data_IF_398503215883
#
_entry.id   IF_398503215883
#
_cell.length_a   1.000
_cell.length_b   1.000
_cell.length_c   1.000
_cell.angle_alpha   90.00
_cell.angle_beta   90.00
_cell.angle_gamma   90.00
#
_symmetry.space_group_name_H-M   'P 1'
#
loop_
_entity.id
_entity.type
_entity.pdbx_description
1 polymer ?
#
# COMPACT_ATOMS: atom_id res chain seq x y z
N UNK A 1 5.42 21.77 7.73
CA UNK A 1 4.27 22.31 7.65
C UNK A 1 2.93 21.80 8.75
N UNK A 2 2.55 22.92 9.42
CA UNK A 2 2.43 22.23 10.17
C UNK A 2 0.40 22.57 9.45
N UNK A 3 0.18 21.44 9.02
CA UNK A 3 -1.68 21.12 8.72
C UNK A 3 -2.38 20.69 9.93
N UNK A 4 -3.33 22.05 10.00
CA UNK A 4 -4.17 21.99 11.25
C UNK A 4 -5.16 21.06 11.37
N UNK A 5 -5.19 19.87 11.98
CA UNK A 5 -5.80 19.04 12.02
C UNK A 5 -7.42 19.44 12.78
N UNK A 6 -8.56 18.79 12.07
CA UNK A 6 -9.47 19.22 12.57
C UNK A 6 -10.33 17.71 12.16
N UNK A 7 -11.64 17.90 13.15
CA UNK A 7 -12.48 16.99 12.80
C UNK A 7 -13.59 17.17 11.67
N UNK A 8 -13.18 18.14 11.15
CA UNK A 8 -13.53 17.79 9.19
C UNK A 8 -12.44 17.52 8.35
N UNK A 9 -10.90 17.81 8.70
CA UNK A 9 -9.81 18.10 8.32
C UNK A 9 -8.98 16.69 8.84
N UNK A 10 -8.86 15.60 9.01
CA UNK A 10 -8.25 14.70 9.38
C UNK A 10 -7.09 14.13 8.12
N UNK A 11 -6.34 13.89 8.65
CA UNK A 11 -5.14 13.42 7.25
C UNK A 11 -4.88 12.06 7.68
N UNK A 12 -4.47 11.34 6.64
CA UNK A 12 -3.86 10.21 7.04
C UNK A 12 -2.24 10.43 7.09
N UNK A 13 -1.61 9.63 8.07
CA UNK A 13 0.42 9.73 8.59
C UNK A 13 0.71 8.27 8.34
N UNK A 14 1.71 8.08 8.53
CA UNK A 14 2.54 6.54 9.23
C UNK A 14 1.92 6.37 10.66
N UNK A 15 1.98 5.41 10.84
CA UNK A 15 1.46 5.07 12.35
C UNK A 15 2.72 4.34 13.19
N UNK A 16 3.32 5.17 13.65
CA UNK A 16 5.05 4.75 14.26
C UNK A 16 4.41 4.18 15.70
N UNK A 17 2.96 3.23 15.81
CA UNK A 17 2.90 2.91 17.01
C UNK A 17 2.94 1.11 16.41
N UNK A 18 2.13 1.27 15.22
CA UNK A 18 2.28 0.51 14.14
C UNK A 18 3.67 -0.11 12.88
N UNK A 19 4.52 -0.41 13.48
CA UNK A 19 5.58 -1.21 12.68
C UNK A 19 6.43 -2.20 12.83
N UNK A 20 6.82 -2.82 11.76
CA UNK A 20 7.54 -4.19 12.19
C UNK A 20 8.89 -3.55 11.87
N UNK A 21 9.93 -4.27 12.79
CA UNK A 21 11.29 -3.37 13.35
C UNK A 21 11.52 -1.92 14.37
N UNK A 22 12.85 -2.20 14.48
CA UNK A 22 13.04 -0.94 15.81
C UNK A 22 13.64 0.23 14.30
N UNK A 23 13.97 -0.14 13.39
CA UNK A 23 15.10 0.55 12.60
C UNK A 23 13.91 1.02 11.87
N UNK A 24 12.95 1.45 11.86
CA UNK A 24 11.79 2.23 11.06
C UNK A 24 12.29 4.03 11.84
N UNK A 25 12.17 5.05 10.83
CA UNK A 25 12.48 6.29 11.18
C UNK A 25 11.08 7.20 10.36
N UNK A 26 10.82 7.64 12.35
CA UNK A 26 9.62 8.43 11.46
C UNK A 26 9.72 10.04 11.53
N UNK A 27 8.89 10.96 10.55
CA UNK A 27 9.81 12.52 10.46
C UNK A 27 8.48 12.93 9.96
N UNK A 28 8.63 14.53 10.05
CA UNK A 28 7.78 15.32 9.09
C UNK A 28 6.18 15.24 9.91
N UNK A 29 6.35 15.36 10.89
CA UNK A 29 4.73 14.87 11.79
C UNK A 29 3.87 13.67 11.11
N UNK A 30 5.09 12.41 10.80
CA UNK A 30 4.58 11.34 10.75
C UNK A 30 4.23 10.59 9.19
N UNK A 31 4.44 11.88 8.52
CA UNK A 31 4.16 12.21 6.67
C UNK A 31 5.76 10.91 5.81
N UNK A 32 6.68 11.61 6.77
CA UNK A 32 7.85 10.42 5.89
C UNK A 32 8.08 9.61 7.10
N UNK A 33 8.49 8.01 6.41
CA UNK A 33 9.27 7.03 7.00
C UNK A 33 10.35 6.48 5.99
N UNK A 34 11.37 6.40 7.16
CA UNK A 34 12.64 5.84 6.58
C UNK A 34 13.49 4.30 7.28
N UNK A 35 13.53 3.51 6.16
CA UNK A 35 14.61 2.38 7.02
C UNK A 35 15.71 2.60 7.78
N UNK A 36 16.27 2.62 8.69
CA UNK A 36 17.47 2.81 9.48
C UNK A 36 18.90 2.05 8.94
N UNK A 37 18.22 0.84 8.50
CA UNK A 37 19.35 -0.43 8.30
C UNK A 37 19.02 -0.81 6.86
N UNK A 38 19.57 -1.12 6.24
CA UNK A 38 19.55 -1.94 4.92
C UNK A 38 19.46 -3.74 5.08
N UNK A 39 19.14 -4.38 6.20
CA UNK A 39 19.01 -5.80 6.46
C UNK A 39 17.83 -5.98 7.03
N UNK A 40 16.91 -5.25 7.69
CA UNK A 40 15.82 -5.40 8.41
C UNK A 40 14.80 -5.22 7.33
N UNK A 41 13.81 -5.70 7.52
CA UNK A 41 12.19 -5.44 6.65
C UNK A 41 11.97 -4.55 8.12
N UNK A 42 11.06 -3.33 6.75
CA UNK A 42 10.46 -2.22 7.80
C UNK A 42 9.10 -2.39 7.07
N UNK A 43 8.02 -2.50 7.74
CA UNK A 43 6.38 -2.06 7.44
C UNK A 43 5.79 -1.28 7.97
N UNK A 44 5.02 -0.28 7.56
CA UNK A 44 4.11 0.31 8.20
C UNK A 44 2.82 0.59 7.82
N UNK A 45 1.67 1.03 8.62
CA UNK A 45 0.27 1.31 7.97
C UNK A 45 0.13 2.68 8.17
N UNK A 46 -0.51 3.75 7.09
CA UNK A 46 -1.65 4.52 7.58
C UNK A 46 -1.93 4.56 8.81
N UNK A 47 -2.62 5.72 9.64
CA UNK A 47 -3.96 5.86 10.41
C UNK A 47 -5.19 5.88 10.04
N UNK A 48 -5.34 5.89 9.07
CA UNK A 48 -6.83 6.01 8.44
C UNK A 48 -7.30 4.51 7.97
N UNK A 49 -8.07 4.19 8.04
CA UNK A 49 -8.88 2.81 7.41
C UNK A 49 -9.79 2.54 6.46
N UNK A 50 -9.80 2.04 5.20
CA UNK A 50 -10.72 2.12 4.45
C UNK A 50 -11.74 0.99 4.00
N UNK A 51 -13.06 1.39 4.47
CA UNK A 51 -13.78 0.39 4.41
C UNK A 51 -14.51 -0.38 3.20
N UNK A 52 -14.57 -1.66 3.52
CA UNK A 52 -15.08 -2.33 1.78
C UNK A 52 -16.69 -2.04 1.28
N UNK A 53 -17.19 -0.50 1.74
CA UNK A 53 -18.45 -0.48 1.70
C UNK A 53 -18.70 0.18 0.12
N UNK A 54 -20.05 -0.55 -0.21
CA UNK A 54 -20.02 0.20 -1.52
C UNK A 54 -20.22 1.72 -2.04
N UNK A 55 -19.60 2.40 -2.91
CA UNK A 55 -19.35 3.47 -2.96
C UNK A 55 -18.37 4.10 -2.22
N UNK A 56 -17.10 3.45 -1.83
CA UNK A 56 -16.19 3.59 -1.17
C UNK A 56 -15.14 3.87 -1.74
N UNK A 57 -14.50 4.88 -2.55
CA UNK A 57 -13.50 5.28 -2.93
C UNK A 57 -12.33 6.14 -2.58
N UNK A 58 -11.00 5.84 -2.11
CA UNK A 58 -9.82 6.11 -1.86
C UNK A 58 -8.58 6.94 -2.92
N UNK A 59 -8.01 7.42 -2.72
CA UNK A 59 -6.92 7.84 -3.11
C UNK A 59 -5.78 8.51 -2.56
N UNK A 60 -5.10 8.02 -2.85
CA UNK A 60 -3.24 8.80 -2.12
C UNK A 60 -2.58 8.78 -2.98
N UNK A 61 -1.45 9.59 -2.80
CA UNK A 61 -0.09 10.29 -3.65
C UNK A 61 1.43 9.60 -2.49
N UNK A 62 1.97 8.88 -2.88
CA UNK A 62 3.68 8.89 -2.18
C UNK A 62 4.46 9.13 -2.65
N UNK A 63 5.42 9.86 -2.42
CA UNK A 63 6.85 10.16 -2.98
C UNK A 63 7.68 9.28 -2.68
N UNK A 64 8.12 8.46 -3.55
CA UNK A 64 9.61 7.77 -3.66
C UNK A 64 10.85 8.70 -2.94
N UNK A 65 11.70 8.60 -1.97
CA UNK A 65 12.91 9.62 -1.66
C UNK A 65 14.14 8.28 -2.00
N UNK A 66 14.04 7.17 -2.49
CA UNK A 66 15.02 6.49 -2.29
C UNK A 66 15.29 5.56 -3.76
N UNK A 67 16.13 4.71 -3.61
CA UNK A 67 16.78 3.94 -4.76
C UNK A 67 16.67 2.79 -4.64
N UNK A 68 16.17 2.10 -3.75
CA UNK A 68 16.11 1.13 -2.99
C UNK A 68 15.12 -0.36 -4.17
N UNK A 69 15.74 -1.31 -4.60
CA UNK A 69 14.62 -2.05 -5.45
C UNK A 69 13.97 -3.15 -4.87
N UNK A 70 13.64 -2.89 -3.31
CA UNK A 70 12.96 -4.17 -2.82
C UNK A 70 11.81 -3.49 -2.27
N UNK A 71 11.52 -1.84 -2.16
CA UNK A 71 10.49 -1.20 -1.38
C UNK A 71 9.19 -1.54 -1.90
N UNK A 72 7.91 -1.82 -1.16
CA UNK A 72 6.71 -2.04 -1.50
C UNK A 72 5.98 -1.18 -1.36
N UNK A 73 4.49 -0.77 -2.04
CA UNK A 73 3.85 0.08 -1.74
C UNK A 73 2.00 -0.26 -1.85
N UNK A 74 1.18 -0.32 -0.99
CA UNK A 74 -0.14 -0.75 -1.50
C UNK A 74 -1.14 -0.63 -0.24
N UNK A 75 -1.89 -1.71 -0.41
CA UNK A 75 -2.84 -2.31 0.74
C UNK A 75 -3.14 -2.99 1.83
N UNK A 76 -3.26 -3.12 2.42
CA UNK A 76 -3.23 -4.09 3.41
C UNK A 76 -4.47 -4.34 4.73
N UNK A 77 -4.90 -5.98 4.47
CA UNK A 77 -6.14 -5.92 5.11
C UNK A 77 -5.86 -5.37 6.45
N UNK A 78 -6.60 -4.61 6.98
CA UNK A 78 -6.73 -3.79 9.06
C UNK A 78 -6.77 -5.06 9.31
N UNK A 79 -7.66 -6.23 9.48
CA UNK A 79 -7.55 -6.73 10.70
C UNK A 79 -6.14 -7.99 10.79
N UNK A 80 -5.56 -8.30 9.73
CA UNK A 80 -4.02 -8.75 9.49
C UNK A 80 -3.19 -7.72 9.89
N UNK A 81 -3.16 -6.98 10.40
CA UNK A 81 -2.12 -6.20 10.58
C UNK A 81 -1.10 -7.03 12.02
N UNK A 82 -1.65 -7.47 13.26
CA UNK A 82 -1.08 -7.95 14.35
C UNK A 82 -0.65 -9.38 13.52
N UNK A 83 -1.28 -10.04 12.94
CA UNK A 83 -0.37 -11.19 12.12
C UNK A 83 1.01 -10.52 11.42
N UNK A 84 0.93 -9.78 10.43
CA UNK A 84 1.93 -9.53 9.63
C UNK A 84 2.62 -9.22 10.61
N UNK A 85 2.62 -8.01 11.64
CA UNK A 85 3.82 -7.98 12.30
C UNK A 85 4.42 -8.36 13.63
N UNK A 86 3.39 -9.77 14.03
CA UNK A 86 4.21 -10.38 15.20
C UNK A 86 4.93 -11.91 13.93
N UNK A 87 4.31 -12.41 12.82
CA UNK A 87 4.88 -13.13 12.21
C UNK A 87 5.65 -13.29 11.16
N UNK A 88 6.61 -11.77 11.16
CA UNK A 88 7.53 -10.97 9.74
C UNK A 88 7.34 -11.78 8.97
N UNK A 89 5.98 -11.66 8.11
CA UNK A 89 5.27 -11.77 7.18
C UNK A 89 5.99 -11.09 5.93
N UNK A 90 6.66 -11.98 5.17
CA UNK A 90 6.98 -11.23 4.40
C UNK A 90 6.39 -11.10 2.65
N UNK A 91 5.69 -9.53 3.02
CA UNK A 91 4.42 -9.23 2.35
C UNK A 91 5.16 -8.76 0.95
N UNK A 92 6.48 -8.97 0.69
CA UNK A 92 6.81 -9.19 -0.81
C UNK A 92 7.30 -10.26 -1.64
N UNK A 93 6.85 -11.06 -0.73
CA UNK A 93 7.34 -12.65 -1.04
C UNK A 93 5.72 -12.84 -1.97
N UNK A 94 6.10 -13.64 -3.21
CA UNK A 94 5.11 -14.06 -4.21
C UNK A 94 4.59 -15.82 -3.43
N UNK A 95 5.45 -16.30 -2.54
CA UNK A 95 5.06 -17.71 -1.72
C UNK A 95 5.17 -17.54 -0.92
N UNK A 96 4.87 -15.98 0.31
CA UNK A 96 4.55 -15.82 1.19
C UNK A 96 3.08 -16.30 1.54
N UNK A 97 3.19 -15.85 3.01
CA UNK A 97 1.78 -16.21 3.61
C UNK A 97 0.78 -15.67 2.68
N UNK A 98 -0.06 -17.33 2.35
CA UNK A 98 -1.74 -16.04 1.00
C UNK A 98 -2.15 -16.32 2.18
N UNK A 99 -2.28 -16.22 3.22
CA UNK A 99 -3.07 -15.33 4.30
C UNK A 99 -3.63 -14.36 4.30
N UNK A 100 -2.12 -13.57 4.03
CA UNK A 100 -2.78 -11.96 4.39
C UNK A 100 -3.17 -11.53 3.11
N UNK A 101 -4.50 -10.84 3.63
CA UNK A 101 -5.28 -9.92 1.96
C UNK A 101 -4.38 -8.72 1.96
N UNK A 102 -3.94 -8.82 0.37
CA UNK A 102 -2.83 -7.44 0.39
C UNK A 102 -2.73 -7.24 -1.34
N UNK A 103 -2.45 -6.18 -1.72
CA UNK A 103 -2.11 -5.84 -2.94
C UNK A 103 -0.89 -5.00 -2.97
N UNK A 104 0.11 -5.49 -3.58
CA UNK A 104 0.97 -4.60 -3.45
C UNK A 104 1.99 -4.18 -4.62
N UNK A 105 2.88 -3.04 -5.11
CA UNK A 105 3.34 -2.60 -5.94
C UNK A 105 5.02 -2.85 -5.46
N UNK A 106 5.63 -3.35 -6.22
CA UNK A 106 7.12 -3.57 -5.96
C UNK A 106 7.87 -2.53 -7.10
N UNK A 107 8.12 -1.78 -6.22
CA UNK A 107 8.88 -0.60 -7.10
C UNK A 107 10.16 -1.20 -7.91
N UNK A 108 11.18 -1.96 -7.50
CA UNK A 108 12.42 -2.41 -8.28
C UNK A 108 12.18 -3.35 -9.72
N UNK A 109 10.85 -4.22 -10.17
CA UNK A 109 10.36 -4.66 -10.90
C UNK A 109 9.48 -4.48 -11.07
N UNK A 110 8.50 -3.37 -10.60
CA UNK A 110 7.50 -2.64 -11.36
C UNK A 110 6.10 -4.03 -11.34
N UNK A 111 6.18 -5.01 -10.21
CA UNK A 111 5.39 -5.94 -10.31
C UNK A 111 4.10 -5.59 -9.11
N UNK A 112 2.79 -5.83 -9.78
CA UNK A 112 1.68 -6.00 -9.47
C UNK A 112 1.34 -6.91 -8.34
N UNK A 113 1.57 -7.52 -7.26
CA UNK A 113 1.32 -8.74 -6.36
C UNK A 113 0.07 -9.13 -5.39
N UNK A 114 -0.31 -10.21 -5.77
CA UNK A 114 -1.50 -10.50 -4.70
C UNK A 114 -0.48 -11.72 -3.54
N UNK A 115 -1.06 -12.04 -2.83
CA UNK A 115 -1.20 -13.50 -2.14
C UNK A 115 -0.96 -14.28 -2.74
N UNK A 116 -1.67 -15.10 -3.51
CA UNK A 116 -1.80 -15.94 -4.45
C UNK A 116 -1.12 -16.58 -5.64
N UNK A 117 0.59 -15.55 -5.11
CA UNK A 117 1.54 -15.89 -6.20
C UNK A 117 1.03 -14.99 -7.44
N UNK A 118 -0.16 -14.22 -7.75
CA UNK A 118 -0.49 -13.68 -9.12
C UNK A 118 -0.10 -12.57 -9.17
N UNK A 119 0.75 -12.26 -10.85
CA UNK A 119 0.89 -10.92 -10.63
C UNK A 119 1.01 -10.00 -11.97
N UNK A 120 0.81 -8.56 -12.05
CA UNK A 120 0.45 -8.01 -13.25
C UNK A 120 1.58 -7.34 -13.12
N UNK A 121 2.16 -7.20 -14.63
CA UNK A 121 3.15 -6.44 -14.61
C UNK A 121 3.23 -5.25 -15.53
N UNK A 122 3.22 -4.08 -14.30
CA UNK A 122 3.39 -2.68 -14.97
C UNK A 122 3.90 -2.57 -16.15
N UNK A 123 5.23 -2.78 -15.95
CA UNK A 123 7.15 -2.41 -16.72
C UNK A 123 7.27 -0.86 -16.41
N UNK A 124 6.68 -0.57 -15.27
CA UNK A 124 6.99 0.68 -14.49
C UNK A 124 8.06 0.39 -13.40
N UNK A 125 9.51 0.89 -13.75
CA UNK A 125 10.01 0.97 -11.86
C UNK A 125 10.19 2.32 -11.43
N UNK A 126 10.48 2.48 -10.32
CA UNK A 126 10.64 4.17 -9.88
C UNK A 126 11.68 4.64 -9.73
N UNK A 127 11.86 5.36 -10.15
CA UNK A 127 13.22 6.24 -9.56
C UNK A 127 13.14 7.50 -8.19
N UNK A 128 14.25 8.26 -7.53
CA UNK A 128 14.09 9.11 -6.84
C UNK A 128 13.33 9.86 -6.90
N UNK A 129 12.37 10.41 -6.42
CA UNK A 129 11.53 11.70 -6.38
C UNK A 129 10.03 11.23 -7.12
N UNK A 130 10.29 10.26 -7.47
CA UNK A 130 8.52 9.70 -8.29
C UNK A 130 7.47 10.03 -7.57
N UNK A 131 6.44 10.53 -7.51
CA UNK A 131 5.17 10.03 -7.35
C UNK A 131 4.46 8.78 -7.44
N UNK A 132 4.43 7.80 -6.56
CA UNK A 132 3.75 7.18 -6.58
C UNK A 132 1.96 7.45 -6.55
N UNK A 133 0.95 7.34 -6.93
CA UNK A 133 -0.10 7.22 -7.35
C UNK A 133 -1.21 5.81 -6.61
N UNK A 134 -2.17 5.64 -5.98
CA UNK A 134 -2.68 4.67 -5.83
C UNK A 134 -4.80 5.27 -5.71
N UNK A 135 -4.83 4.62 -6.50
CA UNK A 135 -6.46 4.82 -5.98
C UNK A 135 -7.14 3.04 -5.98
N UNK A 136 -8.32 3.44 -5.15
CA UNK A 136 -8.94 2.50 -4.54
C UNK A 136 -10.19 2.54 -4.25
N UNK A 137 -11.30 1.83 -5.47
CA UNK A 137 -12.49 1.26 -5.37
C UNK A 137 -12.62 0.07 -4.59
N UNK A 138 -12.63 0.24 -3.02
CA UNK A 138 -12.53 -0.95 -2.00
C UNK A 138 -14.25 -1.56 -1.92
N UNK A 139 -15.47 -0.86 -2.37
CA UNK A 139 -16.52 -1.49 -2.22
C UNK A 139 -16.57 -2.18 -3.73
N UNK A 140 -15.82 -1.96 -4.62
CA UNK A 140 -15.71 -3.06 -5.83
C UNK A 140 -14.59 -3.65 -6.37
N UNK A 141 -13.92 -4.06 -5.17
CA UNK A 141 -12.46 -4.97 -5.02
C UNK A 141 -11.61 -4.09 -6.09
N UNK A 142 -11.19 -3.49 -6.59
CA UNK A 142 -10.55 -2.80 -7.64
C UNK A 142 -9.30 -1.79 -7.27
N UNK A 143 -8.19 -1.67 -7.28
CA UNK A 143 -7.14 -1.16 -7.36
C UNK A 143 -6.36 -0.65 -8.43
N UNK A 144 -6.12 0.66 -8.83
CA UNK A 144 -5.08 1.00 -9.78
C UNK A 144 -3.99 1.87 -8.86
N UNK A 145 -2.87 1.87 -9.82
CA UNK A 145 -1.43 2.25 -9.47
C UNK A 145 -1.00 3.11 -10.82
N UNK A 146 0.13 4.16 -10.48
CA UNK A 146 0.50 4.90 -11.17
C UNK A 146 1.58 5.97 -11.05
N UNK A 147 2.18 6.52 -11.77
CA UNK A 147 3.34 7.12 -11.70
C UNK A 147 3.60 8.20 -11.91
N UNK A 148 3.88 9.27 -11.44
CA UNK A 148 4.06 10.95 -11.92
C UNK A 148 2.93 11.46 -12.87
N UNK A 149 1.58 10.87 -12.80
CA UNK A 149 0.38 11.41 -12.99
C UNK A 149 0.02 10.52 -14.67
N UNK A 150 0.98 9.13 -14.35
CA UNK A 150 0.31 8.00 -15.49
C UNK A 150 -0.14 6.62 -14.95
N UNK A 151 -1.22 6.22 -14.95
CA UNK A 151 -1.64 5.17 -14.56
C UNK A 151 -0.99 4.16 -15.13
N UNK A 152 -0.81 3.02 -14.67
CA UNK A 152 -0.79 1.93 -15.37
C UNK A 152 -1.55 1.14 -15.86
N UNK A 153 -0.93 0.36 -16.88
CA UNK A 153 -1.90 -0.60 -18.32
C UNK A 153 -3.17 0.21 -18.40
N UNK A 154 -2.63 1.52 -18.95
CA UNK A 154 -3.47 2.38 -19.28
C UNK A 154 -5.06 2.31 -18.89
N UNK A 155 -4.66 2.52 -17.06
CA UNK A 155 -5.73 2.49 -16.08
C UNK A 155 -6.74 3.42 -16.34
N UNK A 156 -8.11 3.79 -15.65
CA UNK A 156 -8.62 4.81 -15.71
C UNK A 156 -9.80 4.67 -14.32
N UNK A 157 -9.30 4.91 -12.80
CA UNK A 157 -9.82 5.21 -11.98
C UNK A 157 -11.17 5.81 -11.91
N UNK A 158 -11.38 7.01 -12.95
CA UNK A 158 -12.67 7.77 -12.89
C UNK A 158 -13.69 7.01 -13.66
N UNK A 159 -13.26 5.80 -14.92
CA UNK A 159 -14.11 4.96 -15.29
C UNK A 159 -14.53 3.38 -14.75
N UNK A 160 -13.23 3.17 -13.51
CA UNK A 160 -13.10 1.65 -13.64
C UNK A 160 -12.21 0.47 -14.23
N UNK A 161 -11.86 1.34 -15.22
CA UNK A 161 -11.23 0.75 -16.65
C UNK A 161 -9.91 0.38 -16.04
N UNK A 162 -9.70 -0.94 -16.62
CA UNK A 162 -8.27 -1.15 -16.25
C UNK A 162 -7.30 -1.55 -15.16
N UNK A 163 -8.72 -1.35 -14.23
CA UNK A 163 -8.41 -1.62 -13.07
C UNK A 163 -7.47 -3.17 -12.27
N UNK A 164 -6.89 -3.42 -11.41
CA UNK A 164 -6.45 -4.63 -10.47
C UNK A 164 -7.51 -4.83 -9.92
N UNK A 165 -8.28 -6.24 -10.48
CA UNK A 165 -9.13 -6.81 -9.56
C UNK A 165 -9.24 -7.65 -8.47
N UNK A 166 -9.26 -7.87 -7.34
CA UNK A 166 -9.02 -8.79 -6.39
C UNK A 166 -10.41 -9.43 -5.99
N UNK A 167 -11.61 -9.10 -6.38
CA UNK A 167 -12.89 -9.64 -6.03
C UNK A 167 -12.73 -11.26 -5.94
N UNK A 168 -12.00 -11.86 -6.67
CA UNK A 168 -12.08 -13.30 -6.47
C UNK A 168 -11.08 -14.13 -5.46
N UNK A 169 -10.20 -12.46 -4.41
CA UNK A 169 -9.49 -13.52 -3.56
C UNK A 169 -10.24 -13.29 -2.47
N UNK A 170 -9.96 -14.42 -1.74
CA UNK A 170 -10.38 -15.24 -0.48
C UNK A 170 -10.31 -14.91 0.69
N UNK A 171 -9.82 -13.12 0.67
CA UNK A 171 -9.49 -12.58 2.06
C UNK A 171 -10.17 -10.75 1.54
N UNK A 172 -11.11 -11.15 0.85
CA UNK A 172 -11.97 -10.09 0.31
C UNK A 172 -13.26 -10.28 0.19
N UNK A 173 -13.82 -9.02 1.30
CA UNK A 173 -15.25 -9.69 1.39
C UNK A 173 -15.96 -8.35 1.35
N UNK A 174 -16.69 -7.71 0.33
CA UNK A 174 -17.63 -6.28 0.16
C UNK A 174 -18.03 -6.36 1.68
N UNK A 175 -18.29 -4.92 2.25
CA UNK A 175 -18.99 -4.60 3.12
C UNK A 175 -18.17 -5.20 4.54
N UNK A 176 -17.50 -5.96 4.56
CA UNK A 176 -16.89 -6.50 5.84
C UNK A 176 -15.33 -6.37 6.16
N UNK A 177 -14.63 -6.30 5.31
CA UNK A 177 -13.26 -6.10 5.38
C UNK A 177 -13.02 -4.68 5.01
N UNK A 178 -11.82 -4.20 5.98
CA UNK A 178 -10.99 -2.90 5.95
C UNK A 178 -9.79 -2.68 5.35
N UNK A 179 -9.04 -2.19 4.52
CA UNK A 179 -8.01 -1.98 4.20
C UNK A 179 -7.18 -0.71 4.69
N UNK A 180 -6.09 -0.85 5.03
CA UNK A 180 -5.15 0.09 5.06
C UNK A 180 -4.09 0.35 4.45
N UNK A 181 -3.44 1.91 3.79
CA UNK A 181 -2.08 1.81 3.22
C UNK A 181 -0.63 1.16 3.29
N UNK A 182 -0.19 0.82 2.99
CA UNK A 182 1.30 0.62 3.69
C UNK A 182 2.08 0.65 2.59
N UNK A 183 3.49 0.81 3.80
CA UNK A 183 5.05 0.77 2.54
C UNK A 183 5.53 -0.14 3.68
N UNK A 184 6.46 -0.33 3.08
CA UNK A 184 7.57 -1.09 3.47
C UNK A 184 8.88 -1.35 2.55
N UNK A 185 10.07 -1.83 3.33
CA UNK A 185 11.10 -2.30 2.86
C UNK A 185 11.68 -4.07 2.54
N UNK A 186 11.34 -4.79 1.83
CA UNK A 186 11.16 -6.28 1.88
C UNK A 186 12.69 -7.11 1.85
#
# INVERSE_FOLDING_TARGET
DQSTDTCTNNFATWNPLVHYSTSATFSEGNLKVAPTENTSRVYTVSTIGMPTVSGSKWYAEFKYLETNDVAIIGILDAAQISYVFRNNSDLDNQNGDTSVGRVTYRVGNGLIKFPSGQSVDSSVTLTNNDIVMIALDSGSGKIWFGVNGTWFNSGNPATGSNGVDFTGQSWWTAGVDDFVFFVGDG
#
